data_IF_978474966477
#
_entry.id   IF_978474966477
#
_cell.length_a   1.000
_cell.length_b   1.000
_cell.length_c   1.000
_cell.angle_alpha   90.00
_cell.angle_beta   90.00
_cell.angle_gamma   90.00
#
_symmetry.space_group_name_H-M   'P 1'
#
loop_
_entity.id
_entity.type
_entity.pdbx_description
1 polymer ?
#
# COMPACT_ATOMS: atom_id res chain seq x y z
N UNK A 1 -9.34 10.93 12.43
CA UNK A 1 -8.28 10.38 12.33
C UNK A 1 -7.49 9.82 13.42
N UNK A 2 -7.42 7.80 12.63
CA UNK A 2 -7.63 6.76 13.82
C UNK A 2 -5.75 7.20 14.69
N UNK A 3 -6.30 6.84 15.48
CA UNK A 3 -4.22 7.05 16.59
C UNK A 3 -3.52 5.95 15.48
N UNK A 4 -2.46 6.86 16.28
CA UNK A 4 -1.15 5.96 15.42
C UNK A 4 -1.30 4.19 15.85
N UNK A 5 -1.27 4.26 17.30
CA UNK A 5 -1.38 2.42 17.95
C UNK A 5 -2.51 1.48 17.17
N UNK A 6 -3.69 2.36 16.28
CA UNK A 6 -4.55 1.79 15.65
C UNK A 6 -3.65 0.91 14.36
N UNK A 7 -3.34 2.41 13.74
CA UNK A 7 -2.74 2.04 12.28
C UNK A 7 -1.80 1.19 12.21
N UNK A 8 -0.63 1.27 13.41
CA UNK A 8 0.17 0.11 13.61
C UNK A 8 -0.15 -1.26 13.91
N UNK A 9 -1.45 -1.16 14.18
CA UNK A 9 -2.10 -2.84 14.07
C UNK A 9 -2.42 -3.16 13.01
N UNK A 10 -3.25 -2.49 12.03
CA UNK A 10 -4.21 -2.39 11.18
C UNK A 10 -3.42 -2.89 9.67
N UNK A 11 -4.13 -3.38 8.96
CA UNK A 11 -3.86 -3.77 7.13
C UNK A 11 -4.95 -2.75 6.95
N UNK A 12 -4.21 -1.59 6.64
CA UNK A 12 -5.24 -0.51 5.41
C UNK A 12 -5.61 -1.05 4.05
N UNK A 13 -6.57 -1.22 3.59
CA UNK A 13 -7.46 -1.51 2.19
C UNK A 13 -7.70 -0.35 1.82
N UNK A 14 -7.35 0.03 0.55
CA UNK A 14 -7.58 1.27 0.26
C UNK A 14 -9.04 0.68 -0.72
N UNK A 15 -10.36 1.43 -1.28
CA UNK A 15 -11.20 1.15 -1.97
C UNK A 15 -11.31 2.41 -3.05
N UNK A 16 -11.18 2.18 -4.32
CA UNK A 16 -11.75 3.63 -5.47
C UNK A 16 -12.31 3.32 -6.17
N UNK A 17 -13.16 4.29 -6.57
CA UNK A 17 -13.95 3.80 -7.92
C UNK A 17 -13.42 4.59 -8.84
N UNK A 18 -13.04 4.10 -10.32
CA UNK A 18 -12.45 4.38 -11.06
C UNK A 18 -13.14 5.21 -11.99
N UNK A 19 -12.97 6.11 -12.97
CA UNK A 19 -14.04 7.06 -13.51
C UNK A 19 -14.72 5.98 -14.54
N UNK A 20 -13.70 4.89 -15.13
CA UNK A 20 -14.56 3.79 -15.84
C UNK A 20 -15.34 2.74 -14.99
N UNK A 21 -15.12 2.23 -14.25
CA UNK A 21 -16.29 1.54 -13.26
C UNK A 21 -17.42 2.46 -12.81
N UNK A 22 -17.38 3.90 -12.66
CA UNK A 22 -18.43 4.98 -12.71
C UNK A 22 -18.94 4.81 -14.45
N UNK A 23 -19.02 5.03 -15.06
CA UNK A 23 -19.30 4.99 -16.27
C UNK A 23 -19.70 3.38 -16.48
N UNK A 24 -19.40 2.48 -16.64
CA UNK A 24 -20.26 1.40 -16.25
C UNK A 24 -21.23 1.34 -15.25
N UNK A 25 -21.09 1.70 -14.23
CA UNK A 25 -22.27 2.05 -13.14
C UNK A 25 -23.59 2.53 -13.87
N UNK A 26 -23.29 3.64 -14.51
CA UNK A 26 -24.05 4.50 -14.64
C UNK A 26 -25.05 3.98 -16.12
N UNK A 27 -24.01 3.23 -17.06
CA UNK A 27 -24.34 2.42 -17.90
C UNK A 27 -25.34 1.53 -17.51
N UNK A 28 -25.19 0.70 -16.77
CA UNK A 28 -25.46 -0.48 -16.40
C UNK A 28 -25.77 -0.54 -14.92
N UNK A 29 -27.25 0.13 -14.69
CA UNK A 29 -27.38 0.24 -12.99
C UNK A 29 -28.41 -0.96 -12.18
N UNK A 30 -27.36 -1.98 -11.98
CA UNK A 30 -27.66 -3.15 -11.29
C UNK A 30 -28.29 -3.00 -9.68
N UNK A 31 -28.90 -3.26 -9.38
CA UNK A 31 -28.99 -3.23 -7.75
C UNK A 31 -28.15 -4.06 -6.89
N UNK A 32 -28.06 -3.46 -6.14
CA UNK A 32 -27.02 -4.52 -5.09
C UNK A 32 -27.85 -5.46 -4.89
N UNK A 33 -27.36 -6.38 -4.94
CA UNK A 33 -28.78 -7.87 -4.16
C UNK A 33 -26.87 -8.61 -3.29
N UNK A 34 -27.76 -8.38 -1.73
CA UNK A 34 -26.62 -8.86 -1.23
C UNK A 34 -26.48 -10.57 -1.27
N UNK A 35 -28.05 -10.98 -1.66
CA UNK A 35 -27.97 -12.71 -1.45
C UNK A 35 -27.10 -13.38 -2.50
N UNK A 36 -26.72 -12.49 -3.08
CA UNK A 36 -25.73 -13.30 -4.60
C UNK A 36 -24.52 -13.46 -4.19
N UNK A 37 -23.88 -12.73 -2.75
CA UNK A 37 -22.66 -12.79 -2.65
C UNK A 37 -22.62 -13.32 -1.18
N UNK A 38 -23.74 -13.93 -0.87
CA UNK A 38 -24.25 -14.66 -0.14
C UNK A 38 -23.57 -16.18 0.16
N UNK A 39 -22.32 -16.39 1.09
CA UNK A 39 -21.71 -18.01 0.85
C UNK A 39 -20.51 -17.33 -0.03
N UNK A 40 -19.82 -16.56 -0.70
CA UNK A 40 -18.76 -15.78 -1.22
C UNK A 40 -17.58 -16.51 -0.56
N UNK A 41 -16.78 -16.96 -1.17
CA UNK A 41 -15.51 -17.13 0.12
C UNK A 41 -15.61 -18.14 1.19
N UNK A 42 -17.33 -18.95 1.27
CA UNK A 42 -16.89 -19.75 2.25
C UNK A 42 -16.15 -20.97 1.75
N UNK A 43 -15.88 -21.50 0.50
CA UNK A 43 -14.49 -22.53 0.35
C UNK A 43 -12.98 -22.13 1.08
N UNK A 44 -12.50 -20.64 1.24
CA UNK A 44 -11.61 -20.79 1.57
C UNK A 44 -11.67 -20.66 3.24
N UNK A 45 -13.26 -20.59 3.98
CA UNK A 45 -12.64 -20.88 5.36
C UNK A 45 -11.93 -21.75 5.90
N UNK A 46 -11.72 -22.90 5.82
CA UNK A 46 -11.09 -24.26 6.06
C UNK A 46 -9.40 -23.78 5.72
N UNK A 47 -8.41 -23.33 4.44
CA UNK A 47 -7.78 -22.77 4.15
C UNK A 47 -7.15 -21.80 4.89
N UNK A 48 -7.96 -20.28 5.37
CA UNK A 48 -7.60 -19.30 5.96
C UNK A 48 -7.31 -19.93 7.74
N UNK A 49 -8.80 -20.43 7.77
CA UNK A 49 -8.27 -20.92 9.41
C UNK A 49 -6.94 -22.03 9.72
N UNK A 50 -6.81 -22.93 8.89
CA UNK A 50 -5.10 -23.86 8.76
C UNK A 50 -4.26 -22.48 8.88
N UNK A 51 -3.79 -21.35 7.91
CA UNK A 51 -3.23 -20.13 8.03
C UNK A 51 -2.91 -19.77 9.25
N UNK A 52 -3.95 -19.44 9.90
CA UNK A 52 -4.33 -17.99 10.71
C UNK A 52 -3.18 -19.05 11.64
N UNK A 53 -3.60 -20.25 12.18
CA UNK A 53 -3.48 -21.19 13.32
C UNK A 53 -1.95 -21.64 12.75
N UNK A 54 -1.24 -21.18 11.31
CA UNK A 54 0.19 -22.21 11.34
C UNK A 54 1.06 -21.31 12.25
N UNK A 55 1.64 -21.21 13.32
CA UNK A 55 2.48 -20.61 13.92
C UNK A 55 3.93 -20.30 13.07
N UNK A 56 4.19 -21.31 12.07
CA UNK A 56 5.57 -21.75 11.75
C UNK A 56 5.89 -21.05 10.43
N UNK A 57 5.16 -20.14 9.46
CA UNK A 57 4.89 -19.29 8.38
C UNK A 57 6.53 -18.37 8.59
N UNK A 58 7.64 -19.21 8.07
CA UNK A 58 8.51 -18.38 8.27
C UNK A 58 8.30 -17.52 6.89
N UNK A 59 9.32 -15.98 6.60
CA UNK A 59 9.08 -15.64 5.50
C UNK A 59 10.66 -15.94 4.83
N UNK A 60 10.01 -16.12 3.39
CA UNK A 60 11.10 -16.72 2.01
C UNK A 60 12.34 -15.27 2.79
N UNK A 61 13.80 -15.90 3.21
CA UNK A 61 14.37 -14.92 3.39
C UNK A 61 14.69 -14.16 1.85
N UNK A 62 14.06 -13.06 1.52
CA UNK A 62 14.58 -12.28 0.36
C UNK A 62 15.42 -10.90 0.43
N UNK A 63 16.03 -11.03 0.25
CA UNK A 63 17.17 -9.67 0.25
C UNK A 63 16.45 -8.56 -0.16
N UNK A 64 16.00 -8.69 -1.44
CA UNK A 64 15.58 -7.67 -2.00
C UNK A 64 14.58 -6.97 -0.92
N UNK A 65 13.47 -7.69 -0.05
CA UNK A 65 12.63 -7.34 1.05
C UNK A 65 13.30 -6.49 2.34
N UNK A 66 13.81 -7.07 2.74
CA UNK A 66 15.08 -6.88 3.79
C UNK A 66 15.42 -5.19 3.43
N UNK A 67 16.00 -5.13 2.46
CA UNK A 67 16.62 -3.71 1.75
C UNK A 67 15.40 -2.88 1.68
N UNK A 68 14.47 -2.86 1.19
CA UNK A 68 13.63 -2.20 0.80
C UNK A 68 12.78 -1.59 2.01
N UNK A 69 12.61 -3.08 2.62
CA UNK A 69 12.09 -2.39 4.29
C UNK A 69 13.04 -1.44 4.72
N UNK A 70 14.28 -1.53 5.23
CA UNK A 70 14.97 -0.69 5.48
C UNK A 70 14.92 0.62 4.54
N UNK A 71 15.07 0.89 3.49
CA UNK A 71 15.00 2.08 3.13
C UNK A 71 13.81 2.67 3.09
N UNK A 72 12.55 2.28 3.39
CA UNK A 72 11.62 2.47 3.69
C UNK A 72 11.32 3.33 4.84
N UNK A 73 11.99 2.36 6.03
CA UNK A 73 12.33 2.41 7.86
C UNK A 73 12.87 3.78 7.57
N UNK A 74 14.07 4.17 6.87
CA UNK A 74 15.07 5.10 6.80
C UNK A 74 14.20 6.45 6.95
N UNK A 75 13.52 7.02 5.99
CA UNK A 75 12.23 7.55 4.95
C UNK A 75 11.95 8.43 5.95
N UNK A 76 10.87 6.57 6.49
CA UNK A 76 9.55 7.15 7.53
C UNK A 76 10.04 7.44 8.73
N UNK A 77 11.28 7.29 8.88
CA UNK A 77 11.63 7.63 10.65
C UNK A 77 11.41 9.01 10.38
N UNK A 78 12.50 9.93 9.49
CA UNK A 78 12.48 10.84 9.41
C UNK A 78 11.21 12.01 9.36
N UNK A 79 9.90 11.22 9.06
CA UNK A 79 8.54 11.41 9.28
C UNK A 79 7.99 11.32 10.25
N UNK A 80 8.74 11.27 11.65
CA UNK A 80 7.93 10.69 12.67
C UNK A 80 7.09 9.84 12.80
N UNK A 81 6.67 8.70 11.58
CA UNK A 81 6.37 7.70 10.99
C UNK A 81 7.32 6.07 11.14
N UNK A 82 7.65 6.59 11.85
CA UNK A 82 8.63 4.76 12.44
C UNK A 82 7.38 3.61 12.72
N UNK A 83 8.37 2.49 11.67
CA UNK A 83 7.67 1.06 11.49
C UNK A 83 8.27 0.45 12.50
N UNK A 84 7.52 -0.08 13.70
CA UNK A 84 8.25 -1.10 14.60
C UNK A 84 8.75 -2.81 13.94
N UNK A 85 8.85 -3.32 15.27
CA UNK A 85 9.47 -5.03 14.91
C UNK A 85 8.35 -5.90 14.39
N UNK A 86 6.83 -5.15 14.93
CA UNK A 86 6.05 -6.07 14.72
C UNK A 86 5.45 -5.66 12.89
N UNK A 87 5.33 -4.24 12.77
CA UNK A 87 5.03 -3.90 11.56
C UNK A 87 5.92 -4.89 10.28
N UNK A 88 7.46 -4.82 11.10
CA UNK A 88 7.86 -5.78 10.01
C UNK A 88 7.91 -7.44 9.76
N UNK A 89 7.53 -7.57 11.12
CA UNK A 89 7.48 -9.17 11.23
C UNK A 89 5.96 -9.53 10.84
N UNK A 90 4.90 -8.49 10.57
CA UNK A 90 3.89 -9.00 9.82
C UNK A 90 3.98 -8.59 8.20
N UNK A 91 4.82 -7.77 7.70
CA UNK A 91 4.88 -7.38 6.16
C UNK A 91 5.63 -9.07 5.71
N UNK A 92 6.97 -9.30 6.27
CA UNK A 92 7.31 -10.51 6.17
C UNK A 92 6.03 -11.76 6.02
N UNK A 93 5.48 -12.02 7.42
CA UNK A 93 4.68 -12.64 6.77
C UNK A 93 3.59 -13.18 5.93
N UNK A 94 2.82 -11.97 5.96
CA UNK A 94 2.31 -11.16 4.39
C UNK A 94 3.09 -12.03 2.58
N UNK A 95 4.02 -11.54 3.14
CA UNK A 95 4.91 -11.79 1.57
C UNK A 95 4.98 -13.49 1.84
N UNK A 96 5.62 -13.82 2.51
CA UNK A 96 5.39 -15.49 2.92
C UNK A 96 4.06 -15.97 2.12
N UNK A 97 2.49 -15.28 2.88
CA UNK A 97 1.49 -16.05 2.65
C UNK A 97 1.42 -15.88 1.25
N UNK A 98 1.39 -14.53 0.33
CA UNK A 98 1.39 -14.21 -0.96
C UNK A 98 1.89 -15.22 -1.93
N UNK A 99 2.84 -15.50 -1.30
CA UNK A 99 4.50 -16.13 -2.04
C UNK A 99 3.34 -17.84 -2.41
N UNK A 100 2.59 -18.25 -1.55
CA UNK A 100 2.17 -19.32 -1.32
C UNK A 100 0.63 -19.79 -1.85
N UNK A 101 -0.05 -18.82 -1.93
CA UNK A 101 -1.61 -18.40 -1.98
C UNK A 101 -1.98 -17.77 -3.20
N UNK A 102 -1.07 -16.53 -3.99
CA UNK A 102 -1.02 -16.15 -5.52
C UNK A 102 0.12 -16.21 -6.27
N UNK A 103 0.23 -17.58 -6.78
CA UNK A 103 2.11 -17.93 -7.46
C UNK A 103 1.90 -16.98 -8.74
N UNK A 104 1.24 -15.98 -9.53
CA UNK A 104 1.16 -15.02 -10.25
C UNK A 104 1.59 -13.76 -9.79
N UNK A 105 1.73 -13.18 -8.46
CA UNK A 105 2.05 -12.48 -7.83
C UNK A 105 3.63 -12.19 -7.82
N UNK A 106 4.18 -11.15 -8.57
CA UNK A 106 5.69 -11.35 -8.54
C UNK A 106 6.17 -10.59 -7.16
N UNK A 107 7.42 -10.51 -6.53
CA UNK A 107 8.06 -10.20 -5.13
C UNK A 107 7.50 -8.71 -5.55
N UNK A 108 7.90 -7.93 -6.08
CA UNK A 108 7.55 -6.64 -6.70
C UNK A 108 6.08 -6.00 -5.89
N UNK A 109 5.32 -6.69 -6.90
CA UNK A 109 3.47 -6.31 -6.62
C UNK A 109 3.15 -6.87 -4.94
N UNK A 110 4.21 -7.95 -4.19
CA UNK A 110 3.72 -8.33 -3.12
C UNK A 110 3.68 -6.87 -2.48
N UNK A 111 5.58 -6.83 -2.43
CA UNK A 111 6.02 -5.69 -1.68
C UNK A 111 5.43 -4.34 -1.65
N UNK A 112 4.95 -3.89 -2.83
CA UNK A 112 3.88 -2.94 -3.37
C UNK A 112 2.66 -2.80 -2.43
N UNK A 113 2.21 -4.10 -2.36
CA UNK A 113 0.75 -3.99 -1.77
C UNK A 113 1.28 -4.09 -0.20
N UNK A 114 2.46 -4.75 -0.04
CA UNK A 114 2.63 -3.99 1.45
C UNK A 114 3.33 -3.26 2.22
N UNK A 115 3.69 -2.08 1.36
CA UNK A 115 4.26 -0.97 1.60
C UNK A 115 2.99 0.09 1.71
N UNK A 116 1.91 -0.23 1.01
CA UNK A 116 0.25 0.30 0.59
C UNK A 116 -0.13 0.29 1.99
N UNK A 117 -0.18 -1.06 2.66
CA UNK A 117 -1.56 -1.52 3.11
C UNK A 117 -0.81 -1.20 4.78
N UNK A 118 0.59 -1.17 5.33
CA UNK A 118 1.22 -1.14 6.30
C UNK A 118 2.26 0.07 6.64
N UNK A 119 2.81 0.68 5.65
CA UNK A 119 3.93 1.70 6.22
C UNK A 119 3.06 3.32 5.53
N UNK A 120 2.53 3.48 4.42
CA UNK A 120 2.15 4.52 4.27
C UNK A 120 0.94 4.95 4.75
N UNK A 121 0.02 4.50 5.34
CA UNK A 121 -1.24 4.56 6.41
C UNK A 121 -0.47 5.47 7.73
N UNK A 122 0.67 5.59 7.69
CA UNK A 122 1.06 5.96 9.22
C UNK A 122 1.29 7.70 8.35
N UNK A 123 1.50 8.21 7.32
CA UNK A 123 1.55 9.54 7.00
C UNK A 123 0.49 10.42 6.66
N UNK A 124 0.80 11.41 7.86
CA UNK A 124 -0.11 12.03 7.84
C UNK A 124 0.83 13.47 8.36
N UNK A 125 0.03 14.73 7.78
CA UNK A 125 1.27 16.14 8.83
C UNK A 125 1.04 17.41 7.29
N UNK A 126 2.00 18.10 7.71
CA UNK A 126 2.03 19.63 6.72
C UNK A 126 3.02 19.70 5.60
N UNK A 127 2.34 20.30 4.86
CA UNK A 127 3.26 20.46 3.43
C UNK A 127 4.94 20.78 4.16
N UNK A 128 5.55 21.09 5.19
CA UNK A 128 6.50 21.67 5.29
C UNK A 128 7.39 20.11 6.25
N UNK A 129 6.55 19.73 6.59
CA UNK A 129 6.68 18.10 6.92
C UNK A 129 7.08 17.31 6.14
N UNK A 130 6.11 17.01 5.30
CA UNK A 130 5.85 15.71 4.37
C UNK A 130 6.25 15.73 2.83
N UNK A 131 6.39 16.74 2.23
CA UNK A 131 6.90 17.50 0.92
C UNK A 131 8.36 16.83 0.69
N UNK A 132 9.04 16.92 1.07
CA UNK A 132 10.09 16.27 0.85
C UNK A 132 10.65 14.70 0.94
N UNK A 133 9.80 14.29 2.31
CA UNK A 133 9.00 13.13 2.15
C UNK A 133 8.99 12.14 1.53
N UNK A 134 7.58 12.38 1.03
CA UNK A 134 6.81 11.68 -0.02
C UNK A 134 7.10 12.09 -1.48
N UNK A 135 8.37 12.78 -2.03
CA UNK A 135 9.16 12.33 -2.89
C UNK A 135 11.07 11.48 -2.77
N UNK A 136 11.02 11.64 -1.40
CA UNK A 136 12.46 10.41 -1.28
C UNK A 136 11.42 9.34 -1.30
N UNK A 137 10.17 9.06 -0.56
CA UNK A 137 9.56 7.70 -0.78
C UNK A 137 9.18 7.30 -2.45
N UNK A 138 8.64 8.59 -3.37
CA UNK A 138 8.36 8.20 -4.18
C UNK A 138 9.61 7.38 -5.46
N UNK A 139 10.72 8.51 -5.08
CA UNK A 139 12.08 7.69 -5.69
C UNK A 139 12.42 6.23 -5.13
N UNK A 140 11.92 5.67 -4.21
CA UNK A 140 11.86 4.36 -4.03
C UNK A 140 10.93 3.48 -4.36
N UNK A 141 9.69 4.36 -5.19
CA UNK A 141 9.05 2.92 -6.13
C UNK A 141 9.36 3.18 -7.65
N UNK A 142 10.54 4.04 -8.11
CA UNK A 142 10.76 4.20 -9.47
C UNK A 142 11.97 2.75 -9.36
N UNK A 143 12.11 2.64 -11.10
CA UNK A 143 13.68 1.89 -11.30
C UNK A 143 14.54 3.29 -12.11
N UNK A 144 15.67 2.80 -11.94
CA UNK A 144 16.70 3.00 -12.51
C UNK A 144 16.55 4.26 -13.71
N UNK A 145 17.15 5.47 -13.38
CA UNK A 145 16.67 6.25 -14.47
C UNK A 145 15.26 7.05 -14.34
N UNK A 146 14.53 6.81 -13.66
CA UNK A 146 12.71 6.87 -13.62
C UNK A 146 13.23 8.76 -12.65
N UNK A 147 12.58 10.04 -12.93
CA UNK A 147 12.27 10.52 -11.81
C UNK A 147 10.80 11.02 -11.32
N UNK A 148 11.27 11.58 -10.04
CA UNK A 148 9.83 11.41 -8.99
C UNK A 148 8.78 12.54 -9.72
N UNK A 149 9.51 13.72 -10.39
CA UNK A 149 8.52 15.24 -10.52
C UNK A 149 7.87 14.63 -11.80
N UNK A 150 8.46 13.94 -12.45
CA UNK A 150 7.58 13.33 -14.01
C UNK A 150 6.11 12.84 -14.02
N UNK A 151 6.01 11.71 -12.47
CA UNK A 151 4.95 11.73 -11.77
C UNK A 151 3.77 12.69 -11.01
N UNK A 152 4.63 13.42 -9.99
CA UNK A 152 4.02 14.20 -9.19
C UNK A 152 3.88 15.59 -9.61
N UNK A 153 4.56 16.31 -10.48
CA UNK A 153 4.06 17.41 -10.97
C UNK A 153 3.71 17.26 -12.24
N UNK A 154 4.18 16.62 -12.89
CA UNK A 154 4.18 16.58 -15.00
C UNK A 154 3.10 15.22 -14.72
N UNK A 155 2.04 15.04 -14.01
CA UNK A 155 0.80 13.73 -13.99
C UNK A 155 1.14 12.72 -15.01
N UNK A 156 2.56 12.14 -15.18
CA UNK A 156 2.74 11.61 -16.33
C UNK A 156 2.03 9.98 -15.60
N UNK A 157 1.82 9.37 -16.67
CA UNK A 157 0.64 8.04 -16.52
C UNK A 157 1.70 7.25 -15.67
N UNK A 158 1.02 6.31 -14.64
CA UNK A 158 1.83 5.29 -13.74
C UNK A 158 2.19 3.86 -14.13
N UNK A 159 3.49 3.86 -14.93
CA UNK A 159 3.36 2.78 -15.93
C UNK A 159 4.95 2.28 -15.97
N UNK A 160 5.06 1.26 -15.49
CA UNK A 160 6.80 0.54 -16.00
C UNK A 160 7.66 1.39 -14.61
N UNK A 161 6.82 1.02 -13.62
CA UNK A 161 7.77 1.32 -12.33
C UNK A 161 7.90 0.45 -11.04
N UNK A 162 8.39 0.31 -10.54
CA UNK A 162 8.80 -0.61 -9.26
C UNK A 162 7.79 -0.99 -9.00
N UNK A 163 6.99 -0.07 -7.70
CA UNK A 163 6.03 -0.10 -7.09
C UNK A 163 4.73 0.88 -7.35
N UNK A 164 4.15 0.76 -8.31
CA UNK A 164 3.24 1.67 -9.12
C UNK A 164 1.98 1.96 -8.02
N UNK A 165 1.18 0.81 -7.54
CA UNK A 165 0.11 1.46 -6.11
C UNK A 165 0.84 2.04 -5.10
N UNK A 166 2.01 1.92 -4.83
CA UNK A 166 2.55 3.21 -3.45
C UNK A 166 3.14 4.69 -4.41
N UNK A 167 3.76 4.80 -5.90
CA UNK A 167 3.59 5.31 -6.76
C UNK A 167 2.28 6.18 -6.76
N UNK A 168 1.30 5.95 -6.75
CA UNK A 168 0.02 6.62 -7.09
C UNK A 168 -0.30 7.20 -5.87
N UNK A 169 -0.34 6.60 -4.87
CA UNK A 169 -0.88 7.03 -3.31
C UNK A 169 0.05 8.38 -3.28
N UNK A 170 1.53 8.30 -3.13
CA UNK A 170 2.28 9.23 -2.92
C UNK A 170 2.33 10.33 -3.81
N UNK A 171 1.87 10.25 -5.23
CA UNK A 171 1.42 11.42 -6.26
C UNK A 171 0.35 12.14 -5.16
N UNK A 172 -0.94 11.56 -5.02
CA UNK A 172 -1.91 11.70 -4.42
C UNK A 172 -1.57 12.60 -3.34
N UNK A 173 -1.07 12.26 -2.63
CA UNK A 173 -0.78 12.77 -1.12
C UNK A 173 0.68 13.91 -1.38
N UNK A 174 1.19 13.55 -2.06
CA UNK A 174 2.23 14.83 -2.98
C UNK A 174 1.38 16.37 -3.52
N UNK A 175 0.08 15.67 -3.83
CA UNK A 175 -0.55 17.27 -4.65
C UNK A 175 -1.21 17.67 -3.43
N UNK A 176 -2.05 16.90 -2.82
CA UNK A 176 -3.10 17.09 -1.09
C UNK A 176 -1.93 18.28 -0.63
N UNK A 177 -0.60 17.38 -0.09
CA UNK A 177 -0.10 18.57 0.80
C UNK A 177 0.20 19.55 0.11
N UNK A 178 1.02 20.05 -1.32
CA UNK A 178 0.99 21.12 -1.95
C UNK A 178 0.00 21.91 -2.12
N UNK A 179 -1.45 21.66 -2.47
CA UNK A 179 -2.83 22.15 -2.61
C UNK A 179 -3.35 22.81 -1.53
N UNK A 180 -3.00 22.14 -0.61
CA UNK A 180 -4.01 22.13 0.96
C UNK A 180 -3.41 22.54 2.30
N UNK A 181 -1.97 22.50 2.03
CA UNK A 181 -0.78 22.52 3.20
C UNK A 181 -1.03 21.58 4.27
N UNK A 182 -1.74 20.68 4.03
CA UNK A 182 -1.83 19.44 4.68
C UNK A 182 -2.18 17.98 4.36
N UNK A 183 -1.97 16.52 4.26
CA UNK A 183 -2.63 15.70 4.09
C UNK A 183 -2.58 14.64 5.07
N UNK A 184 -3.65 13.36 5.03
CA UNK A 184 -3.55 12.23 5.25
C UNK A 184 -3.09 11.04 4.74
N UNK A 185 -3.14 9.98 4.43
CA UNK A 185 -3.18 8.94 3.87
C UNK A 185 -4.58 8.66 3.55
N UNK A 186 -5.59 8.79 4.85
CA UNK A 186 -7.38 8.11 4.26
C UNK A 186 -7.78 9.58 3.45
N UNK A 187 -7.10 10.66 3.47
CA UNK A 187 -7.81 12.13 2.69
C UNK A 187 -7.22 12.13 1.22
N UNK A 188 -6.01 11.26 1.20
CA UNK A 188 -5.89 11.29 -0.72
C UNK A 188 -5.78 10.30 -1.73
#
# INVERSE_FOLDING_TARGET
MFSPKVLDRANVIEFRVTAREMEQFLKYKVPVDLKKIQGEGAVMGESFVEMAVHKGLQPKESEKLNETLLHFFSRLKNAGAEVGFRSANEICTFVAIADRLVPAWTEDEVIDAAIMQKLLPKLHGSQRKLEGILRTLGELCLNEGQNVEDYFVKDKPIAGVKYPLSLDKLARMYKGVVNNGFVSYAEA
#
